data_IF_113663338218
#
_entry.id   IF_113663338218
#
_cell.length_a   1.000
_cell.length_b   1.000
_cell.length_c   1.000
_cell.angle_alpha   90.00
_cell.angle_beta   90.00
_cell.angle_gamma   90.00
#
_symmetry.space_group_name_H-M   'P 1'
#
loop_
_entity.id
_entity.type
_entity.pdbx_description
1 polymer ?
#
# COMPACT_ATOMS: atom_id res chain seq x y z
N UNK A 1 -14.54 -1.15 -36.20
CA UNK A 1 -14.46 -2.42 -35.14
C UNK A 1 -13.71 -0.88 -34.03
N UNK A 2 -15.05 -0.16 -33.66
CA UNK A 2 -14.54 0.81 -32.12
C UNK A 2 -14.70 0.37 -31.28
N UNK A 3 -13.33 0.46 -30.63
CA UNK A 3 -13.27 0.09 -29.42
C UNK A 3 -13.75 0.87 -28.22
N UNK A 4 -14.67 0.72 -27.54
CA UNK A 4 -15.63 1.05 -26.82
C UNK A 4 -14.17 1.04 -25.37
N UNK A 5 -14.16 2.93 -25.53
CA UNK A 5 -13.27 2.95 -23.87
C UNK A 5 -14.01 3.40 -23.03
N UNK A 6 -13.99 2.61 -22.21
CA UNK A 6 -14.81 2.08 -20.86
C UNK A 6 -13.89 3.33 -19.48
N UNK A 7 -13.85 4.66 -19.93
CA UNK A 7 -13.44 5.02 -18.37
C UNK A 7 -14.11 4.37 -17.27
N UNK A 8 -13.30 4.30 -15.95
CA UNK A 8 -13.86 3.64 -14.53
C UNK A 8 -14.22 5.06 -14.32
N UNK A 9 -15.35 5.56 -14.60
CA UNK A 9 -16.09 6.85 -13.61
C UNK A 9 -16.29 6.43 -12.13
N UNK A 10 -15.73 6.70 -11.34
CA UNK A 10 -15.68 6.37 -10.10
C UNK A 10 -16.65 6.89 -8.90
N UNK A 11 -17.96 7.75 -10.00
CA UNK A 11 -18.82 8.56 -9.38
C UNK A 11 -19.90 7.13 -10.20
N UNK A 12 -20.19 6.15 -9.39
CA UNK A 12 -21.96 5.65 -9.52
C UNK A 12 -22.81 6.71 -9.58
N UNK A 13 -24.00 6.45 -10.63
CA UNK A 13 -25.49 7.17 -10.86
C UNK A 13 -25.61 7.58 -9.52
N UNK A 14 -26.02 7.24 -8.65
CA UNK A 14 -26.43 7.04 -7.12
C UNK A 14 -26.35 7.77 -6.17
N UNK A 15 -25.30 9.01 -6.51
CA UNK A 15 -25.15 9.81 -5.36
C UNK A 15 -25.91 11.32 -5.68
N UNK A 16 -26.35 12.22 -7.12
CA UNK A 16 -26.61 13.08 -7.52
C UNK A 16 -28.19 13.20 -7.37
N UNK A 17 -28.59 12.44 -7.09
CA UNK A 17 -30.20 12.11 -7.09
C UNK A 17 -30.70 12.24 -6.04
N UNK A 18 -30.16 11.98 -4.34
CA UNK A 18 -30.16 12.74 -2.75
C UNK A 18 -30.44 13.82 -2.39
N UNK A 19 -30.13 14.57 -3.11
CA UNK A 19 -30.71 15.97 -2.72
C UNK A 19 -31.33 17.02 -3.59
N UNK A 20 -32.19 16.82 -3.21
CA UNK A 20 -33.45 17.78 -4.35
C UNK A 20 -33.21 19.42 -4.08
N UNK A 21 -31.77 19.96 -4.80
CA UNK A 21 -31.02 20.95 -4.55
C UNK A 21 -31.42 21.67 -6.16
N UNK A 22 -32.38 22.45 -6.72
CA UNK A 22 -32.11 22.91 -7.98
C UNK A 22 -31.01 23.39 -8.26
N UNK A 23 -30.42 22.87 -9.58
CA UNK A 23 -29.14 23.29 -10.16
C UNK A 23 -28.94 25.04 -10.70
N UNK A 24 -28.71 25.53 -9.77
CA UNK A 24 -28.36 27.17 -10.11
C UNK A 24 -26.80 26.91 -10.90
N UNK A 25 -26.95 27.73 -11.46
CA UNK A 25 -25.56 27.49 -12.49
C UNK A 25 -24.28 27.56 -11.77
N UNK A 26 -23.30 26.29 -11.95
CA UNK A 26 -21.86 26.30 -11.60
C UNK A 26 -21.55 25.95 -13.07
N UNK A 27 -20.79 26.96 -13.84
CA UNK A 27 -20.33 26.33 -15.11
C UNK A 27 -19.66 25.61 -15.30
N UNK A 28 -19.56 24.56 -16.21
CA UNK A 28 -18.83 23.58 -15.91
C UNK A 28 -17.23 23.58 -15.90
N UNK A 29 -16.69 23.20 -14.66
CA UNK A 29 -15.26 23.18 -14.69
C UNK A 29 -14.80 22.54 -16.10
N UNK A 30 -14.71 22.34 -17.30
CA UNK A 30 -13.61 21.69 -17.75
C UNK A 30 -12.64 21.43 -16.90
N UNK A 31 -13.24 20.10 -16.48
CA UNK A 31 -11.84 19.47 -16.12
C UNK A 31 -10.91 19.01 -17.03
N UNK A 32 -9.85 19.80 -17.36
CA UNK A 32 -8.56 19.41 -18.33
C UNK A 32 -8.25 17.98 -17.45
N UNK A 33 -8.70 16.90 -17.68
CA UNK A 33 -8.54 15.72 -17.04
C UNK A 33 -7.42 15.49 -17.63
N UNK A 34 -6.22 16.02 -17.29
CA UNK A 34 -4.69 15.14 -17.90
C UNK A 34 -4.60 13.77 -17.28
N UNK A 35 -4.85 13.19 -18.37
CA UNK A 35 -5.17 11.41 -17.88
C UNK A 35 -3.86 11.05 -18.08
N UNK A 36 -3.55 10.76 -16.66
CA UNK A 36 -2.48 10.23 -15.92
C UNK A 36 -2.76 8.63 -15.76
N UNK A 37 -1.90 8.02 -16.35
CA UNK A 37 -2.04 6.54 -15.68
C UNK A 37 -0.98 6.38 -14.77
N UNK A 38 -1.52 5.65 -13.37
CA UNK A 38 -0.52 6.15 -12.15
C UNK A 38 0.46 4.01 -12.50
N UNK A 39 1.84 4.00 -12.43
CA UNK A 39 2.28 3.41 -12.13
C UNK A 39 2.05 1.76 -11.35
N UNK A 40 0.83 2.10 -10.56
CA UNK A 40 0.67 0.84 -9.74
C UNK A 40 -0.36 1.27 -8.38
N UNK A 41 -0.75 0.56 -7.69
CA UNK A 41 -1.11 0.31 -6.54
C UNK A 41 -0.71 0.42 -5.32
N UNK A 42 -0.73 0.87 -3.95
CA UNK A 42 -0.41 0.48 -2.55
C UNK A 42 -1.42 0.29 -1.72
N UNK A 43 -1.20 -0.98 -0.75
CA UNK A 43 -1.95 -1.06 -0.04
C UNK A 43 -1.51 -0.74 1.36
N UNK A 44 -1.71 0.79 2.07
CA UNK A 44 -1.92 0.92 3.60
C UNK A 44 -3.03 0.93 4.32
N UNK A 45 -3.58 -0.34 4.76
CA UNK A 45 -4.18 -0.69 5.48
C UNK A 45 -4.20 -0.95 7.01
N UNK A 46 -4.71 -0.18 7.75
CA UNK A 46 -4.49 0.10 8.76
C UNK A 46 -5.69 -0.12 9.87
N UNK A 47 -6.73 -0.59 9.17
CA UNK A 47 -7.83 -1.19 9.67
C UNK A 47 -8.05 -2.34 10.57
N UNK A 48 -6.76 -3.29 11.02
CA UNK A 48 -6.92 -4.43 11.24
C UNK A 48 -7.85 -5.57 10.73
N UNK A 49 -8.66 -5.60 9.24
CA UNK A 49 -9.65 -5.93 8.62
C UNK A 49 -8.68 -6.55 7.50
N UNK A 50 -8.16 -7.27 6.84
CA UNK A 50 -7.70 -7.89 5.60
C UNK A 50 -8.76 -8.24 4.59
N UNK A 51 -10.18 -8.15 4.87
CA UNK A 51 -10.96 -8.54 4.01
C UNK A 51 -11.47 -7.96 2.52
N UNK A 52 -11.34 -9.03 1.92
CA UNK A 52 -11.97 -8.41 0.54
C UNK A 52 -10.60 -8.02 -0.39
N UNK A 53 -9.16 -7.72 0.26
CA UNK A 53 -7.90 -7.34 -0.51
C UNK A 53 -7.18 -8.50 -1.29
N UNK A 54 -7.38 -10.04 -0.89
CA UNK A 54 -7.40 -10.80 -1.39
C UNK A 54 -8.07 -10.74 -2.76
N UNK A 55 -9.05 -10.38 -3.24
CA UNK A 55 -10.00 -10.25 -4.73
C UNK A 55 -9.51 -9.34 -5.54
N UNK A 56 -9.16 -8.04 -4.80
CA UNK A 56 -8.95 -6.92 -5.38
C UNK A 56 -7.59 -7.14 -5.68
N UNK A 57 -6.66 -7.55 -5.17
CA UNK A 57 -5.35 -7.22 -5.64
C UNK A 57 -4.87 -8.74 -6.80
N UNK A 58 -5.99 -9.48 -6.31
CA UNK A 58 -5.64 -10.33 -7.46
C UNK A 58 -6.54 -10.20 -8.78
N UNK A 59 -6.96 -9.53 -8.89
CA UNK A 59 -7.84 -8.87 -9.88
C UNK A 59 -7.00 -8.12 -10.49
N UNK A 60 -6.02 -6.57 -9.84
CA UNK A 60 -5.52 -5.74 -10.27
C UNK A 60 -4.34 -6.24 -11.35
N UNK A 61 -3.44 -7.06 -10.17
CA UNK A 61 -2.74 -8.24 -10.64
C UNK A 61 -2.78 -8.49 -11.65
N UNK A 62 -3.76 -9.45 -12.47
CA UNK A 62 -4.44 -9.74 -13.51
C UNK A 62 -4.58 -9.13 -14.49
N UNK A 63 -5.14 -7.58 -14.26
CA UNK A 63 -5.48 -6.62 -15.30
C UNK A 63 -4.02 -6.39 -15.93
N UNK A 64 -2.78 -5.74 -14.89
CA UNK A 64 -2.09 -4.94 -15.05
C UNK A 64 -0.71 -6.00 -15.40
N UNK A 65 -0.73 -7.54 -15.06
CA UNK A 65 0.14 -8.10 -16.10
C UNK A 65 -0.50 -8.60 -17.29
N UNK A 66 -1.52 -8.11 -17.93
CA UNK A 66 -2.22 -8.12 -19.10
C UNK A 66 -2.41 -7.15 -20.13
N UNK A 67 -1.73 -5.78 -19.20
CA UNK A 67 -1.17 -4.73 -20.40
C UNK A 67 0.36 -4.66 -20.58
N UNK A 68 1.19 -5.49 -21.55
CA UNK A 68 1.99 -5.26 -22.20
C UNK A 68 2.75 -3.81 -22.29
N UNK A 69 2.51 -3.01 -22.43
CA UNK A 69 2.79 -1.44 -22.53
C UNK A 69 3.44 -1.02 -21.60
N UNK A 70 3.36 -1.71 -20.20
CA UNK A 70 3.98 -1.28 -18.93
C UNK A 70 4.37 -2.00 -17.78
N UNK A 71 5.19 -1.72 -17.23
CA UNK A 71 5.20 -2.31 -16.12
C UNK A 71 4.76 -1.52 -15.05
N UNK A 72 3.93 -2.38 -14.06
CA UNK A 72 2.33 -1.74 -12.80
C UNK A 72 3.18 -2.40 -11.45
N UNK A 73 3.53 -1.92 -10.47
CA UNK A 73 3.88 -1.86 -9.61
C UNK A 73 2.65 -2.07 -8.13
N UNK A 74 2.87 -3.03 -7.44
CA UNK A 74 2.43 -3.18 -6.22
C UNK A 74 2.55 -3.44 -4.93
N UNK A 75 2.05 -2.76 -4.13
CA UNK A 75 2.98 -2.60 -2.86
C UNK A 75 1.82 -2.57 -1.42
N UNK A 76 2.34 -2.42 -0.67
CA UNK A 76 2.05 -2.58 0.75
C UNK A 76 2.69 -1.97 2.12
N UNK A 77 1.83 -1.22 3.18
CA UNK A 77 2.44 -0.78 4.31
C UNK A 77 2.19 -1.93 5.49
N UNK A 78 1.87 -2.58 5.61
CA UNK A 78 1.98 -3.34 7.14
C UNK A 78 2.63 -2.71 7.93
N UNK A 79 2.04 -2.75 8.99
CA UNK A 79 2.79 -2.27 11.00
C UNK A 79 3.92 -3.32 10.91
N UNK A 80 5.17 -2.38 11.94
CA UNK A 80 6.44 -3.20 11.70
C UNK A 80 5.73 -4.40 12.71
N UNK A 81 4.84 -4.91 13.44
CA UNK A 81 4.79 -5.91 14.29
C UNK A 81 4.47 -7.32 13.40
N UNK A 82 5.47 -8.24 14.06
CA UNK A 82 5.60 -10.06 13.68
C UNK A 82 5.34 -10.64 14.92
N UNK A 83 6.42 -9.80 16.21
CA UNK A 83 6.45 -10.69 17.21
C UNK A 83 4.85 -10.41 18.26
N UNK A 84 4.09 -11.09 18.39
CA UNK A 84 3.04 -11.00 19.14
C UNK A 84 1.77 -10.12 19.06
N UNK A 85 1.65 -9.45 17.53
CA UNK A 85 0.00 -9.34 16.78
C UNK A 85 0.11 -9.72 15.43
N UNK A 86 0.25 -10.75 15.32
CA UNK A 86 -0.55 -11.10 13.23
C UNK A 86 -0.71 -9.31 12.69
N UNK A 87 -0.30 -8.69 12.13
CA UNK A 87 -0.98 -7.61 11.37
C UNK A 87 -1.80 -8.09 10.41
N UNK A 88 -2.75 -8.04 10.61
CA UNK A 88 -4.70 -8.87 9.94
C UNK A 88 -4.96 -8.26 8.76
N UNK A 89 -4.06 -6.52 8.78
CA UNK A 89 -4.02 -5.77 7.44
C UNK A 89 -4.14 -6.18 6.04
N UNK A 90 -2.90 -7.19 6.12
CA UNK A 90 -2.28 -7.46 4.73
C UNK A 90 -1.96 -8.87 4.67
N UNK A 91 -3.01 -9.62 3.98
CA UNK A 91 -3.33 -11.32 3.85
C UNK A 91 -2.25 -11.84 3.39
N UNK A 92 -1.72 -13.04 3.59
CA UNK A 92 -0.34 -13.56 2.89
C UNK A 92 -1.01 -13.72 1.54
N UNK A 93 -2.13 -13.97 1.16
CA UNK A 93 -2.36 -14.05 -0.53
C UNK A 93 -2.47 -12.91 -1.05
N UNK A 94 -2.52 -11.42 -0.54
CA UNK A 94 -1.89 -10.37 -1.27
C UNK A 94 -0.68 -9.99 -0.85
N UNK A 95 0.21 -10.31 0.22
CA UNK A 95 1.45 -10.34 0.12
C UNK A 95 2.01 -11.10 -0.70
N UNK A 96 1.47 -12.53 -1.97
CA UNK A 96 2.33 -12.76 -2.66
C UNK A 96 2.29 -12.60 -4.33
N UNK A 97 1.12 -11.51 -3.86
CA UNK A 97 1.11 -10.78 -5.52
C UNK A 97 1.85 -9.37 -5.26
N UNK A 98 3.03 -8.83 -4.80
CA UNK A 98 3.54 -7.91 -4.69
C UNK A 98 4.74 -7.51 -5.02
N UNK A 99 5.12 -6.48 -5.98
CA UNK A 99 6.66 -6.29 -6.26
C UNK A 99 7.38 -5.98 -5.09
N UNK A 100 6.90 -5.11 -3.78
CA UNK A 100 7.56 -4.89 -2.68
C UNK A 100 6.90 -4.59 -1.69
N UNK A 101 7.26 -4.04 -0.18
CA UNK A 101 6.87 -3.91 0.87
C UNK A 101 7.33 -3.27 1.54
N UNK A 102 6.86 -1.95 1.78
CA UNK A 102 7.50 -0.65 2.93
C UNK A 102 6.74 -1.08 3.78
N UNK A 103 7.55 -2.11 4.98
CA UNK A 103 6.97 -2.48 6.93
C UNK A 103 7.22 -1.15 7.71
N UNK A 104 6.12 -0.34 7.80
CA UNK A 104 6.12 1.02 8.68
C UNK A 104 6.68 0.46 10.17
N UNK A 105 7.95 0.73 10.04
CA UNK A 105 9.23 0.06 11.77
C UNK A 105 9.15 1.90 12.26
N UNK A 106 7.74 2.20 12.58
CA UNK A 106 7.67 3.38 13.61
C UNK A 106 6.51 3.28 14.01
N UNK A 107 6.29 4.31 15.36
CA UNK A 107 5.01 4.67 16.26
C UNK A 107 4.76 3.03 16.69
N UNK A 108 5.96 2.64 17.42
CA UNK A 108 6.05 1.28 18.14
C UNK A 108 7.59 1.25 18.80
N UNK A 109 7.70 1.45 20.13
CA UNK A 109 9.29 2.64 20.59
C UNK A 109 9.82 0.59 20.84
N UNK A 110 9.15 -0.39 20.53
CA UNK A 110 9.95 -1.46 21.04
C UNK A 110 10.58 -2.14 19.62
N UNK A 111 9.50 -2.46 18.84
CA UNK A 111 9.39 -3.04 17.60
C UNK A 111 9.60 -2.10 16.00
N UNK A 112 9.73 -0.59 16.75
CA UNK A 112 10.31 0.20 15.36
C UNK A 112 11.82 0.50 15.43
N UNK A 113 12.16 0.85 14.44
CA UNK A 113 13.48 1.46 14.24
C UNK A 113 13.96 1.48 15.35
N UNK A 114 15.33 1.25 15.74
CA UNK A 114 16.09 1.16 16.75
C UNK A 114 15.56 0.51 18.49
N UNK A 115 14.39 -0.08 18.05
CA UNK A 115 13.64 -0.70 19.45
C UNK A 115 14.32 -2.24 19.58
N UNK A 116 14.09 -2.83 21.01
CA UNK A 116 15.00 -3.83 20.99
C UNK A 116 14.60 -5.11 20.35
N UNK A 117 13.19 -4.91 19.74
CA UNK A 117 12.44 -6.07 18.99
C UNK A 117 12.71 -5.88 17.38
N UNK A 118 13.35 -4.88 16.74
CA UNK A 118 13.68 -4.44 15.21
C UNK A 118 13.98 -5.65 14.91
N UNK A 119 15.03 -5.93 15.22
CA UNK A 119 16.30 -6.49 14.43
C UNK A 119 15.25 -8.04 14.34
N UNK A 120 14.43 -8.55 15.10
CA UNK A 120 13.72 -9.66 15.35
C UNK A 120 12.46 -9.69 14.55
N UNK A 121 12.17 -8.35 14.91
CA UNK A 121 11.13 -8.29 13.47
C UNK A 121 11.28 -8.01 12.04
N UNK A 122 12.12 -7.48 11.94
CA UNK A 122 13.00 -7.42 10.04
C UNK A 122 13.17 -9.01 9.75
N UNK A 123 13.64 -9.68 10.39
CA UNK A 123 14.32 -11.20 10.18
C UNK A 123 13.03 -11.95 9.85
N UNK A 124 11.98 -11.37 10.87
CA UNK A 124 10.73 -12.28 10.76
C UNK A 124 9.98 -12.56 9.45
N UNK A 125 9.95 -10.86 9.15
CA UNK A 125 9.48 -10.32 7.78
C UNK A 125 10.16 -10.97 6.58
N UNK A 126 11.16 -10.78 6.53
CA UNK A 126 12.28 -11.39 5.08
C UNK A 126 11.78 -13.05 5.32
N UNK A 127 11.88 -13.53 6.75
CA UNK A 127 11.69 -15.31 6.28
C UNK A 127 10.31 -15.45 6.39
N UNK A 128 9.40 -14.53 6.65
CA UNK A 128 7.64 -14.67 5.90
C UNK A 128 7.68 -14.22 4.52
N UNK A 129 8.30 -13.20 3.85
CA UNK A 129 8.66 -13.09 2.38
C UNK A 129 9.12 -14.21 1.53
N UNK A 130 10.03 -14.49 2.18
CA UNK A 130 10.49 -16.16 1.53
C UNK A 130 9.46 -17.21 1.11
N UNK A 131 8.54 -17.32 1.93
CA UNK A 131 7.01 -18.09 2.36
C UNK A 131 5.93 -17.89 1.67
N UNK A 132 5.90 -16.59 1.34
CA UNK A 132 4.02 -16.40 1.29
C UNK A 132 3.54 -16.61 -0.14
N UNK A 133 4.44 -17.25 -0.95
CA UNK A 133 4.25 -18.11 -2.53
C UNK A 133 5.19 -19.22 -2.75
N UNK A 134 5.00 -19.25 -4.04
CA UNK A 134 5.67 -20.27 -5.12
C UNK A 134 7.05 -19.65 -6.01
N UNK A 135 7.10 -17.90 -5.32
CA UNK A 135 8.07 -17.38 -6.78
C UNK A 135 8.83 -16.95 -4.92
N UNK A 136 9.79 -15.96 -5.43
CA UNK A 136 10.74 -14.81 -4.54
C UNK A 136 9.98 -14.07 -3.31
N UNK A 137 8.90 -13.84 -3.01
CA UNK A 137 8.44 -12.74 -2.45
C UNK A 137 8.32 -11.27 -2.60
N UNK A 138 7.46 -10.64 -2.07
CA UNK A 138 7.89 -8.87 -2.14
C UNK A 138 9.46 -8.27 -2.01
N UNK A 139 9.97 -7.84 -2.26
CA UNK A 139 10.74 -7.11 -1.66
C UNK A 139 10.57 -6.43 -0.29
N UNK A 140 11.28 -6.50 0.58
CA UNK A 140 11.55 -5.73 1.66
C UNK A 140 11.92 -4.31 2.04
N UNK A 141 11.08 -3.50 2.00
CA UNK A 141 11.78 -2.06 2.38
C UNK A 141 11.23 -1.64 3.55
N UNK A 142 12.60 -1.01 4.05
CA UNK A 142 12.43 -0.50 5.94
C UNK A 142 11.99 0.91 5.88
N UNK A 143 11.00 1.08 5.81
CA UNK A 143 9.36 2.19 6.46
C UNK A 143 10.17 2.89 7.47
N UNK A 144 11.01 4.38 7.37
CA UNK A 144 11.28 5.34 8.73
C UNK A 144 10.73 6.66 8.26
N UNK A 145 10.61 7.01 9.42
CA UNK A 145 9.84 8.56 9.49
C UNK A 145 10.61 9.87 8.89
N UNK A 146 10.03 10.33 7.77
CA UNK A 146 11.40 11.49 6.79
C UNK A 146 11.59 12.62 8.30
N UNK A 147 11.24 12.88 9.40
CA UNK A 147 12.09 13.64 10.32
C UNK A 147 11.30 14.14 11.25
N UNK A 148 11.56 14.73 12.17
CA UNK A 148 11.18 15.21 14.03
C UNK A 148 9.21 15.74 12.80
N UNK A 149 8.11 14.99 14.36
CA UNK A 149 7.05 15.09 13.36
C UNK A 149 6.57 14.48 12.56
N UNK A 150 6.69 13.55 11.86
CA UNK A 150 6.52 12.83 10.53
C UNK A 150 5.62 11.13 11.46
N UNK A 151 6.43 11.39 12.88
CA UNK A 151 5.33 9.81 13.43
C UNK A 151 5.91 10.14 14.73
N UNK A 152 5.04 9.24 15.61
CA UNK A 152 4.63 9.80 16.95
C UNK A 152 6.36 8.60 18.04
N UNK A 153 7.31 8.08 17.27
CA UNK A 153 7.96 7.74 17.83
C UNK A 153 9.22 7.07 16.93
N UNK A 154 9.78 6.77 17.01
CA UNK A 154 11.17 6.06 16.58
C UNK A 154 11.41 6.90 14.94
N UNK A 155 11.50 8.41 15.53
CA UNK A 155 12.23 9.59 14.40
C UNK A 155 13.44 8.96 14.62
N UNK A 156 14.83 8.72 13.69
CA UNK A 156 15.91 8.53 13.97
C UNK A 156 16.86 9.64 12.43
N UNK A 157 17.67 10.54 13.03
CA UNK A 157 18.24 10.97 11.89
C UNK A 157 19.07 9.91 11.31
N UNK A 158 19.72 10.24 9.77
CA UNK A 158 20.27 9.59 9.19
C UNK A 158 21.37 8.58 9.67
N UNK A 159 22.62 9.31 10.42
CA UNK A 159 23.22 8.80 10.81
C UNK A 159 22.86 7.45 12.52
N UNK A 160 22.21 7.33 12.84
CA UNK A 160 21.65 6.48 13.36
C UNK A 160 20.51 5.23 12.99
N UNK A 161 19.70 5.45 11.75
CA UNK A 161 19.35 4.40 10.62
C UNK A 161 20.48 3.78 9.86
N UNK A 162 21.83 4.76 9.83
CA UNK A 162 23.06 3.75 9.31
C UNK A 162 23.67 2.94 10.44
N UNK A 163 23.60 3.05 11.68
CA UNK A 163 24.01 2.27 12.78
C UNK A 163 23.81 1.56 12.86
N UNK A 164 21.95 1.18 12.79
CA UNK A 164 21.20 0.09 12.87
C UNK A 164 21.10 -0.93 12.01
N UNK A 165 21.37 -0.19 10.46
CA UNK A 165 21.13 -1.24 9.36
C UNK A 165 22.79 -1.72 8.99
N UNK A 166 23.93 -1.04 9.59
CA UNK A 166 25.20 -1.74 9.37
C UNK A 166 25.82 -2.72 10.10
#
# INVERSE_FOLDING_TARGET
MNRLEKSLDLRGPADVAARGDQAEGYPERQLVAIKSVLDGLDLDNESSNGSFYNEFFTEMRSKMDSDSSRKYLMSAEPMCGFVNDAEFSIPDSVLSVLDFVNIQFYNDEDQGIGGKDFETNIKAWDKHFGAVGPGPGPKLYLGVPGGEGAAGSNVQSADEIRKTIE
#
